data_IF_928679395831
#
_entry.id   IF_928679395831
#
_cell.length_a   1.000
_cell.length_b   1.000
_cell.length_c   1.000
_cell.angle_alpha   90.00
_cell.angle_beta   90.00
_cell.angle_gamma   90.00
#
_symmetry.space_group_name_H-M   'P 1'
#
loop_
_entity.id
_entity.type
_entity.pdbx_description
1 polymer ?
#
# COMPACT_ATOMS: atom_id res chain seq x y z
N UNK A 1 54.09 30.81 -32.99
CA UNK A 1 54.93 29.88 -33.95
C UNK A 1 54.14 29.97 -35.05
N UNK A 2 54.64 29.95 -36.15
CA UNK A 2 53.63 30.05 -37.73
C UNK A 2 52.96 28.89 -38.02
N UNK A 3 52.03 28.44 -37.85
CA UNK A 3 51.16 27.15 -38.27
C UNK A 3 51.40 26.94 -39.91
N UNK A 4 52.24 25.93 -39.90
CA UNK A 4 51.75 25.52 -41.11
C UNK A 4 50.77 24.72 -41.61
N UNK A 5 49.81 25.26 -42.27
CA UNK A 5 48.84 24.67 -43.41
C UNK A 5 49.72 23.37 -43.80
N UNK A 6 48.73 22.18 -43.54
CA UNK A 6 48.64 21.34 -44.16
C UNK A 6 47.58 20.84 -45.30
N UNK A 7 48.25 20.83 -46.61
CA UNK A 7 47.02 19.89 -47.38
C UNK A 7 46.24 18.97 -47.22
N UNK A 8 45.17 19.01 -47.58
CA UNK A 8 43.90 18.53 -47.14
C UNK A 8 44.24 16.75 -47.61
N UNK A 9 43.84 15.32 -46.70
CA UNK A 9 44.31 14.20 -47.90
C UNK A 9 43.03 13.93 -48.39
N UNK A 10 43.30 13.32 -49.69
CA UNK A 10 41.77 13.19 -50.48
C UNK A 10 41.75 11.70 -49.98
N UNK A 11 42.23 10.93 -49.05
CA UNK A 11 41.69 9.85 -48.38
C UNK A 11 41.11 9.98 -46.87
N UNK A 12 41.15 10.85 -47.09
CA UNK A 12 39.94 11.64 -45.49
C UNK A 12 38.71 11.69 -46.12
N UNK A 13 37.43 11.39 -45.45
CA UNK A 13 36.18 11.74 -46.06
C UNK A 13 36.10 13.09 -44.41
N UNK A 14 35.58 14.23 -45.53
CA UNK A 14 35.43 15.02 -44.37
C UNK A 14 33.55 15.18 -44.19
N UNK A 15 33.32 15.42 -42.31
CA UNK A 15 31.83 15.01 -42.45
C UNK A 15 31.39 16.67 -42.51
N UNK A 16 30.38 16.54 -43.37
CA UNK A 16 29.20 17.62 -44.29
C UNK A 16 28.51 17.95 -42.61
N UNK A 17 28.65 19.28 -42.16
CA UNK A 17 27.57 19.63 -40.93
C UNK A 17 26.56 21.02 -41.84
N UNK A 18 25.53 20.84 -41.40
CA UNK A 18 24.28 22.43 -41.54
C UNK A 18 24.85 23.20 -40.69
N UNK A 19 24.95 24.37 -41.56
CA UNK A 19 25.49 25.10 -40.88
C UNK A 19 24.77 25.85 -39.65
N UNK A 20 23.72 25.54 -39.65
CA UNK A 20 23.07 25.67 -38.39
C UNK A 20 23.57 25.03 -37.35
N UNK A 21 24.34 24.29 -37.36
CA UNK A 21 25.13 23.09 -36.02
C UNK A 21 26.31 23.50 -36.14
N UNK A 22 26.89 24.83 -36.53
CA UNK A 22 28.21 25.38 -36.89
C UNK A 22 27.94 26.79 -35.72
N UNK A 23 28.72 26.87 -34.12
CA UNK A 23 28.55 27.50 -32.95
C UNK A 23 29.37 28.97 -34.17
N UNK A 24 29.05 30.12 -33.79
CA UNK A 24 29.81 31.31 -34.59
C UNK A 24 31.31 31.01 -33.79
N UNK A 25 32.36 30.97 -33.95
CA UNK A 25 33.99 31.26 -33.51
C UNK A 25 34.05 32.55 -33.73
N UNK A 26 34.32 33.25 -33.13
CA UNK A 26 34.93 34.53 -32.96
C UNK A 26 36.30 34.12 -32.83
N UNK A 27 37.31 34.66 -33.88
CA UNK A 27 38.91 34.25 -34.39
C UNK A 27 39.75 34.71 -33.48
N UNK A 28 39.24 34.93 -32.00
CA UNK A 28 40.11 34.91 -30.73
C UNK A 28 40.27 33.93 -30.32
N UNK A 29 39.68 32.74 -29.51
CA UNK A 29 39.84 32.28 -28.78
C UNK A 29 39.97 30.55 -29.30
N UNK A 30 41.47 30.35 -30.31
CA UNK A 30 42.06 29.08 -30.24
C UNK A 30 42.85 29.01 -28.96
N UNK A 31 42.13 28.33 -27.63
CA UNK A 31 42.68 27.75 -26.88
C UNK A 31 41.81 26.55 -26.68
N UNK A 32 42.57 24.92 -26.66
CA UNK A 32 41.85 23.64 -26.88
C UNK A 32 41.35 23.79 -26.06
N UNK A 33 39.78 24.29 -26.57
CA UNK A 33 38.39 23.46 -25.71
C UNK A 33 38.57 22.03 -26.50
N UNK A 34 38.55 20.88 -25.68
CA UNK A 34 37.83 19.29 -25.90
C UNK A 34 36.47 20.02 -25.72
N UNK A 35 35.62 19.81 -26.82
CA UNK A 35 34.29 20.09 -27.62
C UNK A 35 33.46 19.32 -26.37
N UNK A 36 33.37 19.30 -25.38
CA UNK A 36 32.12 18.59 -24.71
C UNK A 36 31.18 17.66 -25.53
N UNK A 37 31.61 16.63 -25.46
CA UNK A 37 30.79 15.25 -26.25
C UNK A 37 29.46 15.67 -25.06
N UNK A 38 28.34 16.23 -26.13
CA UNK A 38 26.92 15.94 -25.25
C UNK A 38 26.55 14.23 -25.26
N UNK A 39 27.23 13.47 -24.42
CA UNK A 39 26.44 12.03 -24.00
C UNK A 39 25.42 12.07 -24.56
N UNK A 40 24.20 13.26 -24.20
CA UNK A 40 22.53 12.69 -24.45
C UNK A 40 22.07 11.70 -23.05
N UNK A 41 23.40 11.61 -21.85
CA UNK A 41 22.48 11.39 -20.65
C UNK A 41 22.78 12.57 -19.50
N UNK A 42 21.88 12.35 -18.90
CA UNK A 42 21.74 12.99 -17.99
C UNK A 42 22.84 13.31 -16.72
N UNK A 43 23.24 14.56 -16.15
CA UNK A 43 24.14 15.42 -16.09
C UNK A 43 24.98 14.49 -14.84
N UNK A 44 24.16 13.77 -13.85
CA UNK A 44 24.38 12.92 -12.50
C UNK A 44 24.58 11.86 -12.91
N UNK A 45 24.44 11.18 -14.25
CA UNK A 45 24.67 10.23 -14.60
C UNK A 45 25.68 9.82 -15.20
N UNK A 46 26.50 11.04 -15.69
CA UNK A 46 27.63 11.07 -16.57
C UNK A 46 29.05 11.08 -15.49
N UNK A 47 28.23 10.94 -14.01
CA UNK A 47 29.37 10.86 -13.21
C UNK A 47 29.60 9.25 -12.76
N UNK A 48 28.77 8.14 -13.31
CA UNK A 48 28.55 6.52 -12.59
C UNK A 48 29.70 6.12 -13.68
N UNK A 49 30.63 5.07 -12.91
CA UNK A 49 31.57 4.71 -13.16
C UNK A 49 31.62 3.61 -14.36
N UNK A 50 30.80 2.96 -14.65
CA UNK A 50 30.70 1.99 -15.34
C UNK A 50 30.44 2.84 -16.68
N UNK A 51 29.44 3.87 -16.54
CA UNK A 51 29.36 4.78 -17.86
C UNK A 51 30.89 5.35 -18.29
N UNK A 52 31.27 5.64 -17.39
CA UNK A 52 32.82 6.82 -17.71
C UNK A 52 33.66 5.82 -18.55
N UNK A 53 33.83 4.19 -17.93
CA UNK A 53 34.45 3.44 -18.40
C UNK A 53 34.35 3.19 -19.52
N UNK A 54 33.25 2.67 -20.19
CA UNK A 54 32.86 2.45 -21.84
C UNK A 54 33.07 3.41 -22.82
N UNK A 55 32.71 4.58 -22.16
CA UNK A 55 32.86 5.61 -22.87
C UNK A 55 34.35 5.82 -23.25
N UNK A 56 35.12 5.98 -22.52
CA UNK A 56 36.40 5.66 -22.29
C UNK A 56 37.20 4.86 -23.29
N UNK A 57 36.21 3.48 -23.20
CA UNK A 57 37.09 2.45 -24.12
C UNK A 57 36.59 2.70 -25.26
N UNK A 58 35.18 2.99 -25.58
CA UNK A 58 34.87 3.75 -27.03
C UNK A 58 35.53 4.40 -27.85
N UNK A 59 35.92 5.63 -26.88
CA UNK A 59 36.69 6.50 -27.40
C UNK A 59 38.37 6.26 -27.32
N UNK A 60 38.89 5.14 -26.90
CA UNK A 60 40.08 4.69 -27.04
C UNK A 60 40.00 3.65 -28.39
N UNK A 61 38.82 3.35 -28.21
CA UNK A 61 39.03 1.91 -29.67
C UNK A 61 38.95 2.85 -31.03
N UNK A 62 38.03 4.00 -30.85
CA UNK A 62 38.10 4.58 -32.36
C UNK A 62 39.42 5.43 -32.58
N UNK A 63 40.25 5.79 -31.56
CA UNK A 63 41.45 6.27 -31.66
C UNK A 63 42.76 5.18 -32.32
N UNK A 64 42.10 3.53 -32.89
CA UNK A 64 42.75 2.82 -33.01
C UNK A 64 43.83 2.17 -31.85
N UNK A 65 43.71 2.31 -30.68
CA UNK A 65 44.15 1.23 -29.24
C UNK A 65 43.34 0.23 -29.02
N UNK A 66 43.96 -1.12 -28.87
CA UNK A 66 43.50 -2.41 -28.62
C UNK A 66 43.22 -1.99 -27.00
N UNK A 67 41.52 -1.81 -26.97
CA UNK A 67 41.28 -1.70 -25.98
C UNK A 67 40.07 -3.25 -25.22
N UNK A 68 39.71 -3.31 -23.92
CA UNK A 68 39.34 -5.05 -23.82
C UNK A 68 37.49 -4.18 -23.68
N UNK A 69 36.79 -4.92 -23.77
CA UNK A 69 35.45 -4.38 -23.68
C UNK A 69 34.95 -4.74 -22.32
N UNK A 70 35.03 -3.33 -21.90
CA UNK A 70 34.29 -3.04 -20.40
C UNK A 70 32.81 -3.28 -20.86
N UNK A 71 31.78 -3.83 -19.86
CA UNK A 71 30.52 -3.84 -19.96
C UNK A 71 30.07 -3.30 -19.14
N UNK A 72 28.59 -2.85 -18.92
CA UNK A 72 27.62 -2.59 -17.66
C UNK A 72 27.30 -3.68 -17.15
N UNK A 73 27.87 -3.57 -15.84
CA UNK A 73 27.02 -5.21 -15.14
C UNK A 73 25.63 -5.09 -15.00
N UNK A 74 25.25 -6.37 -15.24
CA UNK A 74 23.87 -6.60 -15.16
C UNK A 74 23.78 -7.49 -13.94
N UNK A 75 23.04 -7.04 -12.88
CA UNK A 75 22.35 -8.24 -11.78
C UNK A 75 21.65 -9.64 -12.22
N UNK A 76 22.84 -10.75 -11.79
CA UNK A 76 21.66 -11.66 -11.96
C UNK A 76 20.40 -12.00 -11.61
N UNK A 77 19.24 -12.70 -12.20
CA UNK A 77 18.21 -13.06 -11.40
C UNK A 77 18.13 -14.17 -10.45
N UNK A 78 17.86 -14.03 -9.23
CA UNK A 78 17.36 -15.06 -8.55
C UNK A 78 15.85 -15.92 -8.50
N UNK A 79 16.17 -17.41 -8.93
CA UNK A 79 15.40 -18.11 -9.88
C UNK A 79 14.77 -18.63 -8.22
N UNK A 80 13.33 -18.21 -7.91
CA UNK A 80 12.80 -18.66 -6.43
C UNK A 80 11.60 -20.01 -6.45
N UNK A 81 11.58 -20.96 -6.41
CA UNK A 81 11.11 -22.54 -6.32
C UNK A 81 9.35 -22.13 -7.01
N UNK A 82 9.09 -22.68 -7.87
CA UNK A 82 7.57 -22.47 -8.12
C UNK A 82 6.24 -22.90 -7.40
N UNK A 83 6.49 -24.15 -6.67
CA UNK A 83 5.72 -24.62 -5.64
C UNK A 83 5.99 -23.55 -4.24
N UNK A 84 6.65 -22.51 -3.81
CA UNK A 84 6.83 -21.77 -3.00
C UNK A 84 5.90 -20.57 -3.91
N UNK A 85 6.53 -19.95 -4.22
CA UNK A 85 5.86 -19.04 -5.09
C UNK A 85 4.37 -18.51 -5.22
N UNK A 86 3.99 -20.07 -5.84
CA UNK A 86 1.88 -20.49 -5.90
C UNK A 86 1.52 -20.54 -4.92
N UNK A 87 1.56 -21.26 -3.60
CA UNK A 87 1.64 -21.06 -1.93
C UNK A 87 1.52 -19.68 -1.67
N UNK A 88 2.08 -19.01 -2.43
CA UNK A 88 2.20 -17.22 -1.30
C UNK A 88 1.20 -16.67 -2.47
N UNK A 89 1.41 -16.96 -4.20
CA UNK A 89 0.46 -15.93 -5.03
C UNK A 89 -0.41 -17.07 -5.98
N UNK A 90 -1.58 -17.08 -5.08
CA UNK A 90 -2.74 -17.30 -5.84
C UNK A 90 -3.05 -17.03 -7.10
N UNK A 91 -3.51 -17.40 -8.10
CA UNK A 91 -4.69 -16.48 -8.92
C UNK A 91 -5.52 -15.84 -8.37
N UNK A 92 -6.09 -15.31 -8.81
CA UNK A 92 -7.50 -14.37 -7.96
C UNK A 92 -8.13 -13.52 -8.95
N UNK A 93 -7.25 -12.83 -9.69
CA UNK A 93 -7.51 -11.66 -10.75
C UNK A 93 -8.44 -11.88 -11.84
N UNK A 94 -9.78 -11.39 -12.16
CA UNK A 94 -10.76 -11.60 -12.95
C UNK A 94 -10.33 -10.56 -13.54
N UNK A 95 -9.52 -10.43 -15.02
CA UNK A 95 -9.66 -8.89 -15.75
C UNK A 95 -11.14 -8.55 -16.27
N UNK A 96 -11.20 -7.30 -16.02
CA UNK A 96 -12.49 -6.70 -16.07
C UNK A 96 -12.17 -6.08 -17.60
N UNK A 97 -13.94 -6.45 -18.35
CA UNK A 97 -14.01 -5.57 -20.21
C UNK A 97 -13.30 -4.61 -20.04
N UNK A 98 -13.27 -3.80 -18.87
CA UNK A 98 -12.61 -2.31 -18.87
C UNK A 98 -11.44 -1.74 -18.29
N UNK A 99 -10.68 -0.74 -18.52
CA UNK A 99 -9.38 -0.25 -17.93
C UNK A 99 -9.83 -0.11 -16.55
N UNK A 100 -8.72 -0.23 -15.24
CA UNK A 100 -9.01 -0.69 -14.09
C UNK A 100 -8.97 0.95 -13.79
N UNK A 101 -9.95 1.15 -12.58
CA UNK A 101 -10.05 2.75 -12.06
C UNK A 101 -9.80 2.29 -10.43
N UNK A 102 -8.38 2.82 -9.93
CA UNK A 102 -8.46 2.21 -8.61
C UNK A 102 -7.80 3.57 -7.96
N UNK A 103 -8.20 3.86 -6.86
CA UNK A 103 -6.82 5.45 -5.71
C UNK A 103 -7.17 4.52 -4.40
N UNK A 104 -7.37 3.54 -4.14
CA UNK A 104 -7.12 3.28 -2.98
C UNK A 104 -5.56 3.08 -2.40
N UNK A 105 -5.86 3.10 -1.23
CA UNK A 105 -3.99 3.17 -1.03
C UNK A 105 -3.53 1.62 -0.59
N UNK A 106 -2.02 1.48 -0.18
CA UNK A 106 -1.76 0.09 0.05
C UNK A 106 -2.25 -0.41 1.44
N UNK A 107 -2.65 0.56 2.21
CA UNK A 107 -3.06 0.74 3.68
C UNK A 107 -4.51 0.27 3.39
N UNK A 108 -5.42 1.04 2.57
CA UNK A 108 -7.03 0.27 2.25
C UNK A 108 -6.92 -0.70 1.68
N UNK A 109 -5.97 -1.63 1.19
CA UNK A 109 -5.94 -2.72 1.01
C UNK A 109 -5.26 -3.80 1.41
N UNK A 110 -4.24 -3.48 2.40
CA UNK A 110 -3.69 -4.82 3.20
C UNK A 110 -3.94 -5.38 4.62
N UNK A 111 -5.09 -4.58 4.95
CA UNK A 111 -5.62 -5.14 5.79
C UNK A 111 -5.17 -4.51 7.36
N UNK A 112 -4.81 -5.44 8.09
CA UNK A 112 -4.33 -5.12 9.87
C UNK A 112 -2.51 -5.14 9.32
N UNK A 113 -2.07 -3.83 10.02
CA UNK A 113 -0.94 -3.76 9.26
C UNK A 113 0.55 -4.61 10.43
N UNK A 114 -0.50 -4.87 11.61
CA UNK A 114 0.78 -5.72 12.28
C UNK A 114 0.59 -7.28 11.57
N UNK A 115 1.65 -7.95 11.10
CA UNK A 115 2.10 -9.21 10.85
C UNK A 115 2.40 -9.92 12.00
N UNK A 116 2.34 -11.32 12.55
CA UNK A 116 3.11 -12.37 13.15
C UNK A 116 4.32 -12.37 12.09
N UNK A 117 5.50 -12.38 13.39
CA UNK A 117 6.60 -13.18 12.70
C UNK A 117 6.68 -14.40 13.70
N UNK A 118 8.27 -15.24 13.38
CA UNK A 118 8.40 -16.84 14.16
C UNK A 118 8.31 -16.62 15.38
N UNK A 119 8.62 -15.37 16.24
CA UNK A 119 8.66 -15.32 17.61
C UNK A 119 7.09 -15.60 17.95
N UNK A 120 5.88 -14.67 17.20
CA UNK A 120 4.27 -14.48 17.83
C UNK A 120 3.71 -15.66 17.25
N UNK A 121 4.18 -16.81 16.32
CA UNK A 121 3.68 -17.72 15.66
C UNK A 121 4.08 -19.03 16.79
N UNK A 122 5.44 -19.03 17.42
CA UNK A 122 5.91 -19.99 18.13
C UNK A 122 4.99 -19.67 19.84
N UNK A 123 4.34 -18.34 19.96
CA UNK A 123 3.61 -18.16 21.18
C UNK A 123 2.08 -18.18 20.99
N UNK A 124 1.87 -17.99 19.76
CA UNK A 124 0.72 -18.41 18.93
C UNK A 124 -0.09 -19.68 19.75
N UNK A 125 1.00 -20.64 18.76
CA UNK A 125 1.20 -21.76 18.45
C UNK A 125 1.37 -22.83 19.84
N UNK A 126 1.51 -22.45 20.73
CA UNK A 126 2.09 -22.88 22.64
C UNK A 126 0.56 -22.53 22.89
N UNK A 127 -0.06 -21.21 22.88
CA UNK A 127 -1.73 -20.64 23.69
C UNK A 127 -2.52 -20.24 23.03
N UNK A 128 -2.66 -20.65 21.81
CA UNK A 128 -3.88 -20.23 21.18
C UNK A 128 -4.46 -21.52 20.45
N UNK A 129 -3.69 -22.58 19.89
CA UNK A 129 -3.54 -23.30 19.06
C UNK A 129 -5.13 -24.21 19.30
N UNK A 130 -5.56 -24.18 20.52
CA UNK A 130 -6.38 -24.76 20.69
C UNK A 130 -8.00 -24.48 20.91
N UNK A 131 -7.54 -22.84 21.16
CA UNK A 131 -8.60 -21.93 21.20
C UNK A 131 -9.49 -21.54 19.73
N UNK A 132 -10.53 -21.61 20.01
CA UNK A 132 -11.68 -21.42 18.35
C UNK A 132 -11.72 -20.20 18.09
N UNK A 133 -11.70 -19.09 19.29
CA UNK A 133 -12.08 -17.68 19.49
C UNK A 133 -11.09 -16.68 18.76
N UNK A 134 -9.86 -16.91 19.35
CA UNK A 134 -8.29 -16.35 19.17
C UNK A 134 -7.72 -17.06 17.83
N UNK A 135 -8.36 -16.90 16.43
CA UNK A 135 -7.58 -17.10 15.16
C UNK A 135 -6.32 -15.75 14.80
N UNK A 136 -5.53 -16.50 14.07
CA UNK A 136 -4.21 -15.27 14.15
C UNK A 136 -4.53 -13.89 13.27
N UNK A 137 -5.73 -13.97 12.88
CA UNK A 137 -6.28 -12.72 12.34
C UNK A 137 -6.09 -11.60 13.71
N UNK A 138 -7.04 -12.78 14.76
CA UNK A 138 -7.52 -11.80 15.73
C UNK A 138 -6.44 -11.36 16.43
N UNK A 139 -5.56 -11.86 16.43
CA UNK A 139 -4.16 -11.85 17.13
C UNK A 139 -3.36 -10.38 17.03
N UNK A 140 -3.09 -10.79 15.27
CA UNK A 140 -2.92 -9.44 14.31
C UNK A 140 -3.58 -8.14 15.25
N UNK A 141 -4.78 -8.43 15.14
CA UNK A 141 -5.22 -7.31 15.06
C UNK A 141 -5.24 -6.59 16.82
N UNK A 142 -5.04 -7.57 17.71
CA UNK A 142 -5.29 -7.19 19.18
C UNK A 142 -4.06 -6.58 19.24
N UNK A 143 -2.59 -7.21 18.94
CA UNK A 143 -0.82 -6.36 19.11
C UNK A 143 -1.21 -5.44 18.56
N UNK A 144 -1.81 -5.26 17.13
CA UNK A 144 -1.81 -3.89 16.25
C UNK A 144 -2.67 -2.59 17.17
N UNK A 145 -3.31 -3.30 18.05
CA UNK A 145 -4.19 -2.19 19.23
C UNK A 145 -3.63 -1.71 20.27
N UNK A 146 -2.81 -2.52 20.47
CA UNK A 146 -1.93 -2.10 21.36
C UNK A 146 -0.63 -0.97 21.49
N UNK A 147 -0.21 -1.65 20.13
CA UNK A 147 0.80 -0.48 18.90
C UNK A 147 0.12 0.67 19.42
N UNK A 148 -0.86 0.68 18.70
CA UNK A 148 -1.63 2.05 18.53
C UNK A 148 -1.87 2.92 19.90
N UNK A 149 -2.34 1.97 20.72
CA UNK A 149 -2.93 2.51 22.18
C UNK A 149 -1.68 3.10 22.71
N UNK A 150 -0.75 2.37 22.85
CA UNK A 150 0.31 2.98 23.48
C UNK A 150 1.10 4.14 22.73
N UNK A 151 1.60 4.08 21.47
CA UNK A 151 1.78 5.19 20.67
C UNK A 151 1.18 6.47 20.95
N UNK A 152 -0.41 6.19 20.70
CA UNK A 152 -0.98 7.54 21.34
C UNK A 152 -1.01 8.08 23.20
N UNK A 153 -0.87 7.00 23.90
CA UNK A 153 -0.61 7.15 25.34
C UNK A 153 -0.01 7.45 25.68
N UNK A 154 1.39 7.02 25.05
CA UNK A 154 3.13 6.64 25.51
C UNK A 154 3.80 7.28 24.87
N UNK A 155 3.76 8.08 23.61
CA UNK A 155 4.44 8.21 22.41
C UNK A 155 5.92 8.61 22.89
N UNK A 156 6.49 8.99 23.82
CA UNK A 156 7.51 9.15 24.30
C UNK A 156 8.76 7.21 25.09
N UNK A 157 7.34 6.63 25.26
CA UNK A 157 7.91 5.25 25.85
C UNK A 157 9.59 5.18 25.81
N UNK A 158 9.99 4.98 24.41
CA UNK A 158 11.33 4.54 24.57
C UNK A 158 12.69 5.60 25.07
N UNK A 159 11.98 6.81 25.94
CA UNK A 159 12.72 7.29 26.62
C UNK A 159 12.98 6.55 28.35
N UNK A 160 11.74 5.42 28.45
CA UNK A 160 11.50 4.84 29.77
C UNK A 160 10.52 3.44 29.32
N UNK A 161 11.36 2.42 29.21
CA UNK A 161 10.47 1.34 28.62
C UNK A 161 10.00 0.46 29.92
N UNK A 162 10.25 0.52 30.88
CA UNK A 162 10.12 -0.27 32.11
C UNK A 162 8.45 0.10 32.83
N UNK A 163 8.64 1.81 31.93
CA UNK A 163 7.06 2.17 32.90
C UNK A 163 6.25 2.08 31.93
N UNK A 164 6.33 1.19 30.82
CA UNK A 164 4.73 0.74 30.14
C UNK A 164 4.13 0.61 30.60
N UNK A 165 2.25 1.58 30.88
CA UNK A 165 1.51 1.01 31.11
C UNK A 165 0.76 -0.07 31.39
N UNK A 166 0.36 -0.39 32.63
CA UNK A 166 -0.25 -1.42 32.59
C UNK A 166 -1.48 -2.20 31.81
N UNK A 167 -1.88 -3.51 31.31
CA UNK A 167 -2.88 -3.67 30.88
C UNK A 167 -4.22 -2.85 32.11
N UNK A 168 -4.71 -2.96 33.17
CA UNK A 168 -5.44 -2.18 33.86
C UNK A 168 -5.79 -0.95 33.09
N UNK A 169 -4.85 -0.06 32.43
CA UNK A 169 -4.83 1.02 32.40
C UNK A 169 -5.43 0.72 30.61
N UNK A 170 -5.38 0.41 29.65
CA UNK A 170 -5.85 -0.13 28.59
C UNK A 170 -6.73 -1.02 28.65
N UNK A 171 -7.41 -0.98 29.14
CA UNK A 171 -8.42 -2.35 29.28
C UNK A 171 -10.13 -1.48 29.12
N UNK A 172 -10.25 -0.53 28.90
CA UNK A 172 -11.29 0.38 29.02
C UNK A 172 -11.77 0.57 27.32
N UNK A 173 -10.08 0.36 26.63
CA UNK A 173 -10.08 0.93 25.16
C UNK A 173 -11.07 -0.68 24.79
N UNK A 174 -10.38 -1.54 25.49
CA UNK A 174 -11.16 -3.17 24.91
C UNK A 174 -12.70 -3.35 25.04
N UNK A 175 -12.96 -2.23 25.16
CA UNK A 175 -14.76 -2.57 26.11
C UNK A 175 -15.56 -2.37 24.71
N UNK A 176 -17.17 -2.56 25.03
CA UNK A 176 -18.61 -2.48 23.84
C UNK A 176 -18.53 -0.66 24.50
N UNK A 177 -19.58 -0.16 23.61
CA UNK A 177 -20.36 1.11 24.02
C UNK A 177 -21.95 0.14 24.43
N UNK A 178 -22.71 1.30 24.79
CA UNK A 178 -24.17 1.35 24.75
C UNK A 178 -24.86 0.38 24.22
N UNK A 179 -24.07 0.17 22.95
CA UNK A 179 -25.36 -0.28 21.97
C UNK A 179 -24.68 -1.65 21.58
N UNK A 180 -23.72 -1.94 21.83
CA UNK A 180 -22.94 -3.48 21.98
C UNK A 180 -21.92 -3.24 20.81
N UNK A 181 -21.37 -2.34 19.93
CA UNK A 181 -20.16 -1.93 19.46
C UNK A 181 -19.03 -1.92 19.73
N UNK A 182 -17.86 -2.15 19.43
CA UNK A 182 -16.79 -1.93 19.92
C UNK A 182 -16.24 -0.94 20.19
N UNK A 183 -15.64 -0.22 21.45
CA UNK A 183 -15.40 1.24 21.65
C UNK A 183 -14.01 1.47 20.34
N UNK A 184 -13.29 0.98 20.42
CA UNK A 184 -12.23 0.76 18.98
C UNK A 184 -13.03 1.60 17.75
N UNK A 185 -13.83 1.13 17.73
CA UNK A 185 -14.60 1.88 16.23
C UNK A 185 -14.58 3.15 15.99
N UNK A 186 -13.99 4.03 16.94
CA UNK A 186 -13.99 5.32 16.59
C UNK A 186 -12.75 5.80 15.66
N UNK A 187 -13.23 6.14 14.27
CA UNK A 187 -12.63 6.49 13.20
C UNK A 187 -11.53 7.67 13.55
N UNK A 188 -11.41 8.17 14.73
CA UNK A 188 -10.94 9.32 15.09
C UNK A 188 -9.78 9.11 15.87
N UNK A 189 -9.35 7.67 16.18
CA UNK A 189 -8.52 7.09 17.10
C UNK A 189 -7.65 6.02 16.38
N UNK A 190 -8.02 5.53 15.60
CA UNK A 190 -7.78 4.07 15.09
C UNK A 190 -7.69 4.54 12.95
N UNK A 191 -7.18 4.80 12.26
CA UNK A 191 -7.16 5.03 11.01
C UNK A 191 -8.05 4.05 10.26
N UNK A 192 -7.73 2.42 10.74
CA UNK A 192 -8.42 1.33 10.62
C UNK A 192 -9.74 0.48 11.28
N UNK A 193 -10.52 0.44 11.02
CA UNK A 193 -11.83 -0.54 11.21
C UNK A 193 -10.99 -2.08 11.95
N UNK A 194 -11.04 -1.42 13.16
CA UNK A 194 -10.53 -3.56 13.94
C UNK A 194 -12.11 -4.01 13.66
N UNK A 195 -11.98 -4.96 13.00
CA UNK A 195 -13.28 -5.35 12.76
C UNK A 195 -12.70 -6.93 13.80
N UNK A 196 -13.18 -7.09 15.05
CA UNK A 196 -12.96 -8.17 15.92
C UNK A 196 -14.06 -9.09 15.55
N UNK A 197 -14.67 -8.98 14.38
CA UNK A 197 -15.74 -9.83 13.95
C UNK A 197 -16.73 -9.94 14.89
N UNK A 198 -17.50 -10.77 15.14
CA UNK A 198 -18.69 -10.95 16.30
C UNK A 198 -18.48 -11.92 17.50
N UNK A 199 -16.95 -11.79 18.06
CA UNK A 199 -16.57 -11.71 19.12
C UNK A 199 -17.09 -11.44 20.43
N UNK A 200 -17.82 -11.88 21.56
CA UNK A 200 -18.25 -11.22 22.58
C UNK A 200 -17.14 -10.44 23.51
N UNK A 201 -17.44 -9.47 23.52
CA UNK A 201 -16.73 -8.56 24.68
C UNK A 201 -16.00 -9.25 25.58
N UNK A 202 -16.53 -10.13 26.34
CA UNK A 202 -16.20 -10.92 27.54
C UNK A 202 -14.72 -11.62 27.26
N UNK A 203 -14.70 -12.49 25.74
CA UNK A 203 -13.59 -13.27 24.87
C UNK A 203 -12.75 -12.13 24.91
N UNK A 204 -13.34 -11.30 23.80
CA UNK A 204 -11.96 -10.31 23.49
C UNK A 204 -11.18 -9.43 25.11
N UNK A 205 -11.76 -9.21 26.04
CA UNK A 205 -11.10 -8.93 27.35
C UNK A 205 -9.97 -9.95 28.07
N UNK A 206 -10.53 -11.12 27.64
CA UNK A 206 -9.41 -12.48 28.49
C UNK A 206 -8.54 -12.16 26.94
N UNK A 207 -9.09 -12.42 26.11
CA UNK A 207 -7.71 -12.52 24.79
C UNK A 207 -6.56 -11.52 24.75
N UNK A 208 -7.14 -10.53 25.16
CA UNK A 208 -6.49 -9.13 25.06
C UNK A 208 -5.75 -8.91 26.32
N UNK A 209 -5.76 -9.17 27.62
CA UNK A 209 -5.06 -9.48 29.09
C UNK A 209 -3.96 -10.68 28.77
N UNK A 210 -4.33 -11.46 27.91
CA UNK A 210 -3.72 -12.32 27.94
C UNK A 210 -2.24 -12.27 26.90
N UNK A 211 -2.75 -11.57 25.53
CA UNK A 211 -1.93 -11.55 24.47
C UNK A 211 -1.07 -9.96 24.98
N UNK A 212 -1.40 -9.15 25.66
CA UNK A 212 -0.55 -8.20 26.50
C UNK A 212 0.42 -8.61 26.99
N UNK A 213 0.52 -9.68 27.62
CA UNK A 213 1.47 -10.00 28.17
C UNK A 213 2.96 -10.11 27.22
N UNK A 214 2.91 -11.06 26.15
CA UNK A 214 3.41 -11.14 24.84
C UNK A 214 3.64 -9.92 24.81
N UNK A 215 2.76 -9.22 23.90
CA UNK A 215 3.18 -7.57 23.45
C UNK A 215 4.40 -7.07 24.06
N UNK A 216 3.63 -6.66 25.76
CA UNK A 216 4.50 -6.02 26.38
C UNK A 216 5.95 -6.61 26.41
N UNK A 217 6.15 -7.31 26.68
CA UNK A 217 7.47 -8.52 26.71
C UNK A 217 8.32 -8.08 25.50
N UNK A 218 7.85 -8.06 24.10
CA UNK A 218 8.19 -7.87 23.13
C UNK A 218 8.65 -6.11 22.94
N UNK A 219 7.66 -5.24 23.03
CA UNK A 219 8.08 -3.57 23.34
C UNK A 219 9.10 -3.85 24.04
N UNK A 220 9.15 -3.88 25.42
CA UNK A 220 10.32 -3.70 26.41
C UNK A 220 11.57 -4.15 25.86
N UNK A 221 11.46 -4.97 24.94
CA UNK A 221 12.51 -5.83 24.73
C UNK A 221 13.08 -4.74 23.31
N UNK A 222 12.38 -4.12 22.63
CA UNK A 222 12.67 -3.10 21.90
C UNK A 222 13.14 -1.78 22.27
N UNK A 223 13.19 -1.51 23.86
CA UNK A 223 13.30 -0.33 24.53
C UNK A 223 12.54 0.36 24.05
N UNK A 224 11.04 -0.09 24.30
CA UNK A 224 9.95 0.95 23.75
C UNK A 224 9.37 1.64 22.58
N UNK A 225 10.40 0.89 21.60
CA UNK A 225 10.19 1.07 19.64
C UNK A 225 8.82 0.26 19.37
N UNK A 226 8.53 0.27 18.19
CA UNK A 226 7.62 -0.49 17.83
C UNK A 226 8.27 -1.42 17.19
N UNK A 227 7.55 -2.76 17.55
CA UNK A 227 7.98 -4.13 17.40
C UNK A 227 8.44 -4.03 15.64
N UNK A 228 7.85 -4.09 14.98
CA UNK A 228 7.78 -4.03 13.78
C UNK A 228 8.50 -2.58 13.32
N UNK A 229 9.50 -3.04 12.59
CA UNK A 229 10.52 -2.46 11.66
C UNK A 229 9.94 -1.02 11.14
N UNK A 230 10.82 0.15 11.27
CA UNK A 230 10.52 1.35 10.92
C UNK A 230 11.26 1.96 9.93
N UNK A 231 10.98 2.94 9.08
CA UNK A 231 11.69 3.50 7.95
C UNK A 231 12.24 4.61 9.03
N UNK A 232 13.62 5.26 8.39
CA UNK A 232 14.59 6.24 9.52
C UNK A 232 13.71 7.56 8.75
N UNK A 233 12.87 8.03 9.18
CA UNK A 233 12.54 9.69 9.04
C UNK A 233 13.60 10.80 9.76
N UNK A 234 13.55 11.77 8.70
CA UNK A 234 14.23 12.97 9.64
C UNK A 234 13.70 13.10 10.54
N UNK A 235 14.52 13.73 12.08
CA UNK A 235 13.80 14.55 12.90
C UNK A 235 13.65 15.81 12.80
N UNK A 236 12.70 16.77 12.76
CA UNK A 236 12.10 18.06 12.68
C UNK A 236 13.40 19.35 13.18
N UNK A 237 14.27 18.37 14.23
CA UNK A 237 14.81 19.34 14.91
C UNK A 237 16.59 18.99 14.46
N UNK A 238 16.42 17.63 14.21
CA UNK A 238 18.08 16.98 13.69
C UNK A 238 18.39 16.81 12.01
N UNK A 239 19.04 17.82 11.83
CA UNK A 239 19.17 17.70 10.10
C UNK A 239 20.78 16.72 10.21
N UNK A 240 20.37 15.35 10.33
CA UNK A 240 21.76 14.68 10.01
C UNK A 240 21.76 14.22 7.80
N UNK A 241 22.43 14.79 8.07
CA UNK A 241 23.17 14.83 6.39
C UNK A 241 23.47 13.91 6.04
N UNK A 242 23.98 12.84 6.74
CA UNK A 242 25.12 12.23 6.88
C UNK A 242 24.56 10.57 7.17
N UNK A 243 23.60 10.51 7.32
CA UNK A 243 23.22 9.03 7.85
C UNK A 243 22.25 8.58 6.35
N UNK A 244 22.97 7.51 5.62
CA UNK A 244 22.78 7.09 4.67
C UNK A 244 21.05 6.47 5.29
N UNK A 245 20.49 6.12 5.93
CA UNK A 245 19.12 5.60 6.16
C UNK A 245 17.79 6.41 6.27
N UNK A 246 18.30 7.56 6.35
CA UNK A 246 17.27 8.42 6.64
C UNK A 246 16.76 8.95 5.39
N UNK A 247 15.35 8.97 4.86
CA UNK A 247 14.88 8.44 3.51
C UNK A 247 13.52 9.49 4.08
N UNK A 248 12.73 10.30 3.05
CA UNK A 248 11.45 10.90 2.71
C UNK A 248 11.24 11.51 2.97
N UNK A 249 12.70 13.01 3.27
CA UNK A 249 12.54 14.45 3.95
C UNK A 249 11.36 14.51 3.07
N UNK A 250 10.24 15.32 4.49
CA UNK A 250 9.57 16.60 3.91
C UNK A 250 10.01 17.97 4.02
N UNK A 251 9.95 18.61 2.92
CA UNK A 251 10.30 20.16 1.92
C UNK A 251 9.36 20.46 1.46
N UNK A 252 8.06 21.07 2.60
CA UNK A 252 6.98 21.42 2.55
C UNK A 252 7.22 23.11 1.88
N UNK A 253 6.51 23.72 1.01
CA UNK A 253 6.84 25.26 0.52
C UNK A 253 5.78 25.77 1.30
N UNK A 254 5.97 26.53 2.74
CA UNK A 254 4.78 26.96 3.20
C UNK A 254 3.95 28.20 2.48
N UNK A 255 2.82 28.15 1.69
CA UNK A 255 2.16 29.18 0.78
C UNK A 255 1.64 29.95 1.67
N UNK A 256 1.65 31.05 0.80
CA UNK A 256 1.10 32.68 1.30
C UNK A 256 -0.85 31.89 1.39
N UNK A 257 -0.90 33.32 2.21
CA UNK A 257 -2.81 33.20 2.50
C UNK A 257 -3.42 33.80 1.02
N UNK A 258 -4.51 33.53 0.93
CA UNK A 258 -5.10 33.64 -0.26
C UNK A 258 -5.78 35.02 0.32
N UNK A 259 -6.49 36.17 -0.27
CA UNK A 259 -7.70 37.19 -0.21
C UNK A 259 -8.83 36.59 0.54
N UNK A 260 -9.30 37.78 1.21
CA UNK A 260 -10.42 37.12 2.37
C UNK A 260 -11.74 37.00 1.28
N UNK A 261 -11.67 37.43 -0.43
CA UNK A 261 -12.41 37.40 -1.30
C UNK A 261 -12.49 36.11 -1.96
N UNK A 262 -11.27 35.93 -1.72
CA UNK A 262 -10.79 34.30 -2.28
C UNK A 262 -11.32 33.09 -1.75
N UNK A 263 -10.99 33.28 -0.35
CA UNK A 263 -11.53 32.47 0.79
C UNK A 263 -12.82 32.11 1.09
N UNK A 264 -13.70 33.37 0.99
CA UNK A 264 -15.36 33.64 0.68
C UNK A 264 -15.79 32.58 -0.66
N UNK A 265 -15.34 32.99 -1.91
CA UNK A 265 -15.38 31.88 -3.03
C UNK A 265 -15.37 30.36 -2.66
N UNK A 266 -14.12 30.24 -2.51
CA UNK A 266 -13.47 28.89 -1.69
C UNK A 266 -14.54 27.78 -0.72
N UNK A 267 -15.12 28.57 0.41
CA UNK A 267 -16.00 27.95 1.18
C UNK A 267 -17.40 27.62 0.32
N UNK A 268 -17.49 28.95 -0.40
CA UNK A 268 -18.95 28.61 -1.37
C UNK A 268 -19.01 27.57 -1.90
N UNK A 269 -17.91 27.03 -2.50
CA UNK A 269 -17.57 26.24 -3.63
C UNK A 269 -17.68 24.64 -2.70
N UNK A 270 -16.79 24.94 -1.49
CA UNK A 270 -16.83 23.86 -1.03
C UNK A 270 -18.25 23.06 0.18
N UNK A 271 -18.91 24.05 0.06
CA UNK A 271 -20.76 23.79 0.37
C UNK A 271 -21.34 23.08 -0.49
N UNK A 272 -20.92 23.64 -2.11
CA UNK A 272 -21.64 22.99 -3.22
C UNK A 272 -21.15 21.84 -2.97
N UNK A 273 -19.74 21.64 -3.02
CA UNK A 273 -18.68 20.15 -3.24
C UNK A 273 -19.71 19.14 -2.34
N UNK A 274 -19.88 20.05 -1.00
CA UNK A 274 -20.27 18.61 0.41
C UNK A 274 -21.74 18.51 -0.48
N UNK A 275 -22.39 19.46 -0.80
CA UNK A 275 -23.66 19.10 -1.42
C UNK A 275 -23.95 18.01 -2.37
N UNK A 276 -23.18 18.32 -3.61
CA UNK A 276 -22.76 17.20 -4.57
C UNK A 276 -22.49 15.79 -4.00
N UNK A 277 -21.20 15.67 -3.41
CA UNK A 277 -21.12 14.38 -2.76
C UNK A 277 -22.38 13.72 -2.19
N UNK A 278 -23.09 14.37 -0.91
CA UNK A 278 -24.35 14.01 -0.29
C UNK A 278 -24.93 13.15 -1.62
N UNK A 279 -25.62 13.81 -2.31
CA UNK A 279 -26.73 13.67 -3.46
C UNK A 279 -25.67 12.35 -4.20
N UNK A 280 -24.38 12.15 -4.50
CA UNK A 280 -23.83 10.87 -4.93
C UNK A 280 -24.19 10.32 -4.26
N UNK A 281 -23.41 9.81 -2.87
CA UNK A 281 -23.87 8.61 -1.74
C UNK A 281 -25.13 8.43 -1.23
N UNK A 282 -26.45 9.13 -1.53
CA UNK A 282 -27.52 8.58 -1.87
C UNK A 282 -27.69 8.17 -2.75
N UNK A 283 -27.23 8.16 -4.20
CA UNK A 283 -27.65 7.28 -5.20
C UNK A 283 -27.06 5.77 -4.86
N UNK A 284 -25.67 5.92 -4.53
CA UNK A 284 -24.97 4.61 -4.05
C UNK A 284 -25.33 3.99 -2.95
N UNK A 285 -26.08 4.29 -2.09
CA UNK A 285 -26.75 3.80 -1.07
C UNK A 285 -27.89 3.10 -1.30
N UNK A 286 -28.41 3.58 -2.22
CA UNK A 286 -29.94 3.52 -3.08
C UNK A 286 -29.43 1.80 -4.16
N UNK A 287 -28.24 1.93 -4.92
CA UNK A 287 -27.79 1.05 -5.37
C UNK A 287 -27.17 -0.21 -4.50
N UNK A 288 -26.77 -0.08 -3.76
CA UNK A 288 -26.54 -0.66 -2.58
C UNK A 288 -27.54 -1.47 -1.83
N UNK A 289 -29.00 -0.89 -1.41
CA UNK A 289 -30.38 -1.17 -1.17
C UNK A 289 -30.65 -2.48 -2.22
N UNK A 290 -30.56 -1.59 -3.29
CA UNK A 290 -31.33 -2.32 -4.87
C UNK A 290 -30.43 -4.36 -5.07
N UNK A 291 -29.29 -4.04 -5.03
CA UNK A 291 -28.56 -5.35 -4.65
C UNK A 291 -28.35 -6.44 -3.91
N UNK A 292 -28.79 -5.52 -2.38
CA UNK A 292 -28.97 -6.70 -1.35
C UNK A 292 -29.95 -6.92 -1.45
N UNK A 293 -31.78 -6.13 -2.08
CA UNK A 293 -32.22 -7.03 -1.85
C UNK A 293 -32.87 -8.01 -2.68
N UNK A 294 -32.06 -8.09 -3.62
CA UNK A 294 -31.60 -8.54 -5.08
C UNK A 294 -31.56 -10.04 -4.70
N UNK A 295 -29.77 -9.56 -3.87
CA UNK A 295 -29.14 -10.98 -3.11
C UNK A 295 -30.33 -11.68 -2.34
N UNK A 296 -31.12 -10.87 -1.54
CA UNK A 296 -32.55 -11.79 -0.81
C UNK A 296 -33.32 -12.51 -1.33
N UNK A 297 -33.88 -12.20 -2.10
CA UNK A 297 -34.95 -12.57 -3.17
C UNK A 297 -34.06 -13.72 -3.74
N UNK A 298 -32.74 -13.64 -3.93
CA UNK A 298 -32.72 -15.33 -4.78
C UNK A 298 -32.01 -16.21 -3.72
N UNK A 299 -31.71 -15.33 -3.09
CA UNK A 299 -31.65 -16.89 -1.71
C UNK A 299 -32.86 -17.24 -0.89
N UNK A 300 -33.67 -16.60 -1.05
CA UNK A 300 -35.70 -17.03 -0.67
C UNK A 300 -35.64 -17.50 -1.78
N UNK A 301 -35.62 -17.83 -3.06
CA UNK A 301 -35.56 -18.37 -4.30
C UNK A 301 -35.19 -19.92 -4.24
N UNK A 302 -33.86 -20.01 -3.71
CA UNK A 302 -32.93 -21.15 -3.52
C UNK A 302 -33.76 -21.71 -2.68
N UNK A 303 -33.93 -21.16 -1.28
CA UNK A 303 -34.31 -21.83 -0.26
C UNK A 303 -35.82 -22.85 -0.62
N UNK A 304 -36.96 -21.87 -1.03
CA UNK A 304 -38.04 -22.13 -1.52
C UNK A 304 -38.00 -23.44 -2.68
N UNK A 305 -36.61 -23.55 -3.72
CA UNK A 305 -36.70 -24.54 -4.38
C UNK A 305 -36.17 -25.98 -3.43
N UNK A 306 -35.24 -25.59 -2.84
CA UNK A 306 -34.66 -26.61 -1.80
C UNK A 306 -36.03 -27.41 -1.09
N UNK A 307 -36.77 -26.61 -0.52
CA UNK A 307 -37.63 -26.95 0.28
C UNK A 307 -38.86 -27.74 -0.48
N UNK A 308 -39.46 -27.25 -1.40
CA UNK A 308 -39.92 -27.52 -2.86
C UNK A 308 -39.45 -29.34 -3.19
N UNK A 309 -38.50 -29.31 -3.26
CA UNK A 309 -37.66 -30.26 -3.73
C UNK A 309 -37.82 -31.71 -2.21
N UNK A 310 -37.46 -31.34 -1.17
CA UNK A 310 -37.85 -32.11 -0.20
C UNK A 310 -39.09 -32.59 0.01
N UNK A 311 -40.51 -31.86 0.20
CA UNK A 311 -41.63 -31.86 0.24
C UNK A 311 -41.98 -32.96 -0.86
N UNK A 312 -41.57 -32.54 -2.15
CA UNK A 312 -42.10 -33.50 -3.44
C UNK A 312 -41.67 -35.19 -3.23
N UNK A 313 -40.08 -35.03 -2.41
CA UNK A 313 -39.67 -36.44 -2.30
C UNK A 313 -40.39 -37.23 -0.91
N UNK A 314 -40.74 -36.25 -0.11
CA UNK A 314 -41.86 -37.04 1.01
C UNK A 314 -43.07 -37.11 0.12
N UNK A 315 -43.85 -36.25 -0.53
CA UNK A 315 -45.10 -36.53 -0.93
C UNK A 315 -44.98 -37.86 -1.52
N UNK A 316 -43.76 -37.86 -2.84
CA UNK A 316 -44.17 -39.26 -3.18
C UNK A 316 -43.93 -40.32 -2.41
N UNK A 317 -42.67 -40.40 -1.58
CA UNK A 317 -42.60 -42.01 -0.19
C UNK A 317 -43.74 -41.66 0.34
N UNK A 318 -44.77 -40.71 0.73
CA UNK A 318 -46.13 -41.08 1.38
C UNK A 318 -47.11 -41.69 1.11
N UNK A 319 -47.15 -41.34 -0.51
CA UNK A 319 -47.95 -41.54 -1.34
C UNK A 319 -49.38 -40.77 -1.63
N UNK A 320 -49.03 -39.24 -0.97
CA UNK A 320 -49.93 -38.01 -0.37
C UNK A 320 -50.45 -37.70 -2.39
N UNK A 321 -51.80 -37.09 -2.86
CA UNK A 321 -52.22 -36.29 -3.71
C UNK A 321 -52.60 -35.14 -3.65
N UNK A 322 -52.84 -34.21 -4.42
CA UNK A 322 -53.27 -32.90 -4.31
C UNK A 322 -52.70 -31.66 -2.94
N UNK A 323 -52.74 -30.86 -3.30
CA UNK A 323 -51.98 -29.72 -2.31
C UNK A 323 -51.12 -29.38 -3.11
N UNK A 324 -50.72 -29.08 -4.44
CA UNK A 324 -49.44 -28.37 -5.60
C UNK A 324 -48.93 -27.41 -5.75
N UNK A 325 -50.14 -26.32 -5.02
CA UNK A 325 -50.34 -24.73 -5.20
C UNK A 325 -48.93 -24.48 -5.02
N UNK A 326 -48.67 -24.29 -3.49
CA UNK A 326 -47.18 -23.99 -3.52
C UNK A 326 -45.76 -24.57 -4.04
N UNK A 327 -45.87 -25.94 -4.82
CA UNK A 327 -44.79 -26.18 -5.83
C UNK A 327 -44.59 -25.49 -6.94
N UNK A 328 -45.48 -24.85 -7.16
CA UNK A 328 -45.76 -23.81 -8.36
C UNK A 328 -45.27 -22.57 -8.47
N UNK A 329 -45.30 -22.02 -9.45
CA UNK A 329 -44.89 -20.74 -9.70
C UNK A 329 -46.16 -19.41 -9.88
N UNK A 330 -46.69 -18.87 -9.10
CA UNK A 330 -47.82 -18.04 -9.34
C UNK A 330 -47.47 -17.09 -10.29
N UNK A 331 -48.33 -16.75 -11.39
CA UNK A 331 -48.01 -15.01 -11.65
C UNK A 331 -48.65 -13.87 -10.75
N UNK A 332 -47.46 -13.32 -10.32
CA UNK A 332 -47.96 -11.83 -9.60
C UNK A 332 -48.33 -10.63 -10.58
N UNK A 333 -49.23 -10.28 -9.98
CA UNK A 333 -49.36 -8.78 -10.85
C UNK A 333 -47.93 -7.85 -10.55
N UNK A 334 -47.27 -7.38 -11.60
CA UNK A 334 -46.13 -6.64 -11.40
C UNK A 334 -46.74 -4.90 -11.42
N UNK A 335 -46.28 -4.76 -10.10
CA UNK A 335 -46.45 -3.01 -9.89
C UNK A 335 -45.68 -2.49 -10.53
N UNK A 336 -46.04 -1.62 -11.30
CA UNK A 336 -45.49 -0.79 -12.39
C UNK A 336 -44.81 0.69 -11.51
#
# INVERSE_FOLDING_TARGET
ARFRQRKISVKQSLQIIPQSEIADIDDEAQQRDVQPLETGVEKHEEEEVHLQQVINASQAAALGGKVENVYIPTRGCTKIPIEEYNKLYPDRFVEPASYIRFSSTVEDTSGVPYCMDEIDEEYYTKTFTSDPVCTRDVFEEIMYAFECLIDVKQPYLHLNPNEILPFESLRDEFGYDDDDEPLINDNHTFPYQITFGHIPASALLKLAEQIYTHWRARRIERNGKPITPSLRFEDVNDKDDSDPYVCFRRREVRQVRKTRRADAQASERLRRLRAEMEMAKNLVELVLKREQLRKESLIVELDVFQQRCRVKEVKRKLGIKGDDEDLVNHKKKKVV
#
